data_IF_917232791340
#
_entry.id   IF_917232791340
#
_cell.length_a   1.000
_cell.length_b   1.000
_cell.length_c   1.000
_cell.angle_alpha   90.00
_cell.angle_beta   90.00
_cell.angle_gamma   90.00
#
_symmetry.space_group_name_H-M   'P 1'
#
loop_
_entity.id
_entity.type
_entity.pdbx_description
1 polymer ?
#
# COMPACT_ATOMS: atom_id res chain seq x y z
N UNK A 1 9.73 8.73 2.83
CA UNK A 1 10.41 7.49 2.56
C UNK A 1 10.17 6.01 3.85
N UNK A 2 10.44 6.78 5.23
CA UNK A 2 10.46 6.00 5.97
C UNK A 2 8.71 6.23 6.22
N UNK A 3 8.62 7.46 5.97
CA UNK A 3 7.42 7.69 6.87
C UNK A 3 5.92 7.23 6.11
N UNK A 4 5.95 7.11 4.53
CA UNK A 4 5.10 6.85 3.94
C UNK A 4 4.94 5.12 3.91
N UNK A 5 6.42 4.72 4.28
CA UNK A 5 5.51 2.86 4.18
C UNK A 5 4.62 2.80 5.77
N UNK A 6 5.30 3.23 6.89
CA UNK A 6 4.76 3.27 8.23
C UNK A 6 3.00 3.51 7.80
N UNK A 7 2.42 5.01 7.29
CA UNK A 7 1.49 5.59 6.63
C UNK A 7 0.37 4.23 5.92
N UNK A 8 1.23 3.68 4.47
CA UNK A 8 0.89 2.72 3.84
C UNK A 8 0.04 1.57 4.96
N UNK A 9 0.80 1.16 5.98
CA UNK A 9 1.15 -0.18 6.86
C UNK A 9 -0.26 0.56 7.55
N UNK A 10 -0.59 1.32 7.82
CA UNK A 10 -1.52 1.75 9.25
C UNK A 10 -2.75 1.85 8.65
N UNK A 11 -2.93 2.72 6.90
CA UNK A 11 -4.23 2.82 6.11
C UNK A 11 -4.56 1.05 6.10
N UNK A 12 -3.47 0.27 5.99
CA UNK A 12 -3.90 -1.08 5.30
C UNK A 12 -4.41 -2.25 6.61
N UNK A 13 -3.87 -2.15 7.65
CA UNK A 13 -4.38 -2.28 9.46
C UNK A 13 -5.93 -2.26 9.04
N UNK A 14 -6.42 -0.89 8.69
CA UNK A 14 -7.96 -1.27 9.56
C UNK A 14 -9.08 -1.43 8.28
N UNK A 15 -8.19 -1.77 6.87
CA UNK A 15 -8.73 -2.40 5.85
C UNK A 15 -8.39 -2.43 4.70
N UNK A 16 -8.10 -3.54 3.45
CA UNK A 16 -7.81 -3.89 2.00
C UNK A 16 -8.43 -3.03 1.59
N UNK A 17 -7.05 -2.21 0.47
CA UNK A 17 -7.63 -0.90 -0.10
C UNK A 17 -6.99 -1.24 -1.76
N UNK A 18 -7.33 -0.25 -2.71
CA UNK A 18 -7.11 -0.31 -3.79
C UNK A 18 -5.47 0.57 -3.42
N UNK A 19 -4.94 0.65 -5.01
CA UNK A 19 -3.99 1.47 -5.10
C UNK A 19 -4.34 3.27 -4.77
N UNK A 20 -5.31 3.52 -5.53
CA UNK A 20 -5.68 4.64 -5.21
C UNK A 20 -6.32 5.26 -4.01
N UNK A 21 -6.86 4.40 -2.97
CA UNK A 21 -7.21 4.76 -1.61
C UNK A 21 -5.89 4.58 -1.05
N UNK A 22 -4.99 3.94 -1.00
CA UNK A 22 -3.74 3.51 -0.21
C UNK A 22 -3.24 4.86 -0.48
N UNK A 23 -3.20 5.87 -1.63
CA UNK A 23 -2.47 6.94 -1.95
C UNK A 23 -2.92 8.23 -1.24
N UNK A 24 -4.20 7.99 -1.54
CA UNK A 24 -4.92 8.80 -0.82
C UNK A 24 -4.81 8.92 1.59
N UNK A 25 -4.82 7.91 1.31
CA UNK A 25 -4.80 7.60 2.59
C UNK A 25 -3.59 8.05 3.06
N UNK A 26 -2.36 7.43 2.92
CA UNK A 26 -1.31 7.54 3.26
C UNK A 26 -0.88 8.99 2.77
N UNK A 27 -1.27 9.76 2.01
CA UNK A 27 -0.74 10.97 1.47
C UNK A 27 0.36 10.94 0.40
N UNK A 28 0.63 10.25 -0.39
CA UNK A 28 1.63 9.74 -1.59
C UNK A 28 1.44 10.28 -2.05
N UNK A 29 2.18 11.12 -3.04
CA UNK A 29 2.58 12.36 -3.98
C UNK A 29 1.51 11.81 -5.34
N UNK A 30 1.47 10.56 -5.85
CA UNK A 30 0.97 9.90 -7.03
C UNK A 30 0.80 8.94 -7.11
N UNK A 31 -0.11 7.98 -7.66
CA UNK A 31 -0.49 6.73 -7.62
C UNK A 31 0.66 5.96 -8.63
N UNK A 32 1.86 6.59 -9.31
CA UNK A 32 2.46 5.70 -9.61
C UNK A 32 3.57 5.20 -8.94
N UNK A 33 3.99 6.29 -8.20
CA UNK A 33 4.79 6.38 -6.89
C UNK A 33 4.37 5.15 -5.30
N UNK A 34 2.82 5.38 -5.27
CA UNK A 34 2.11 4.92 -4.34
C UNK A 34 2.12 2.92 -5.16
N UNK A 35 2.39 2.68 -5.68
CA UNK A 35 2.20 1.59 -6.70
C UNK A 35 3.75 0.84 -6.40
N UNK A 36 4.55 1.72 -6.86
CA UNK A 36 6.08 1.37 -6.93
C UNK A 36 6.45 1.01 -5.66
N UNK A 37 5.99 1.52 -4.51
CA UNK A 37 6.67 1.78 -3.06
C UNK A 37 5.75 0.22 -2.55
N UNK A 38 4.57 0.01 -2.62
CA UNK A 38 3.68 -1.44 -2.60
C UNK A 38 4.12 -2.51 -2.90
N UNK A 39 4.96 -2.23 -4.29
CA UNK A 39 5.29 -3.58 -4.85
C UNK A 39 7.15 -3.87 -4.19
N UNK A 40 7.89 -2.63 -4.07
CA UNK A 40 8.66 -3.02 -3.03
C UNK A 40 8.48 -3.42 -1.40
N UNK A 41 7.42 -3.27 -1.10
CA UNK A 41 6.86 -3.77 0.30
C UNK A 41 6.45 -5.01 0.55
N UNK A 42 5.62 -5.39 -0.78
CA UNK A 42 5.49 -6.85 -1.18
C UNK A 42 6.86 -7.93 -1.40
N UNK A 43 7.59 -7.13 -2.37
CA UNK A 43 9.24 -7.88 -2.13
C UNK A 43 9.90 -7.95 -0.90
N UNK A 44 9.45 -7.35 0.44
CA UNK A 44 9.80 -7.25 1.18
C UNK A 44 8.73 -7.98 2.24
N UNK A 45 7.98 -8.63 1.68
CA UNK A 45 6.88 -9.32 2.71
C UNK A 45 6.16 -8.35 3.57
N UNK A 46 6.44 -7.27 3.78
CA UNK A 46 5.25 -6.21 4.60
C UNK A 46 3.82 -6.20 4.23
N UNK A 47 3.81 -6.15 2.83
CA UNK A 47 2.13 -6.09 2.17
C UNK A 47 1.88 -7.38 1.43
N UNK A 48 0.37 -7.64 1.11
CA UNK A 48 0.58 -8.86 0.06
C UNK A 48 -0.76 -8.25 -0.70
N UNK A 49 -0.90 -8.37 -2.34
CA UNK A 49 -1.69 -8.15 -3.41
C UNK A 49 -2.64 -9.25 -3.61
N UNK A 50 -4.03 -9.09 -2.83
CA UNK A 50 -4.84 -10.29 -3.42
C UNK A 50 -5.14 -9.31 -5.19
N UNK A 51 -5.20 -10.75 -5.69
CA UNK A 51 -5.07 -10.44 -7.48
C UNK A 51 -6.47 -10.78 -8.31
N UNK A 52 -7.34 -11.47 -6.97
CA UNK A 52 -8.51 -11.52 -7.35
C UNK A 52 -9.99 -10.16 -6.84
N UNK A 53 -9.06 -9.47 -5.74
CA UNK A 53 -9.75 -8.66 -5.81
C UNK A 53 -9.37 -7.31 -6.26
N UNK A 54 -8.32 -7.24 -6.52
CA UNK A 54 -7.48 -6.05 -6.82
C UNK A 54 -7.37 -5.01 -5.54
N UNK A 55 -6.52 -5.83 -4.70
CA UNK A 55 -7.02 -5.03 -3.21
C UNK A 55 -4.97 -5.62 -2.46
N UNK A 56 -4.55 -4.51 -1.90
CA UNK A 56 -3.58 -4.80 -1.08
C UNK A 56 -4.08 -4.95 0.66
N UNK A 57 -3.32 -5.23 1.38
CA UNK A 57 -3.40 -5.76 2.67
C UNK A 57 -2.15 -6.49 3.07
N UNK A 58 -2.04 -5.81 5.07
CA UNK A 58 -0.51 -6.39 5.22
C UNK A 58 -0.56 -7.76 5.26
N UNK A 59 0.78 -8.02 5.10
CA UNK A 59 1.16 -9.31 4.61
C UNK A 59 1.50 -10.37 6.03
#
# INVERSE_FOLDING_TARGET
MLNDREKILMALREKPLKVYEVMKRANVANEEACQSLLLKMRDEGSVKFDIHKGRWHVG
#
